data_IF_838552543109
#
_entry.id   IF_838552543109
#
_cell.length_a   1.000
_cell.length_b   1.000
_cell.length_c   1.000
_cell.angle_alpha   90.00
_cell.angle_beta   90.00
_cell.angle_gamma   90.00
#
_symmetry.space_group_name_H-M   'P 1'
#
loop_
_entity.id
_entity.type
_entity.pdbx_description
1 polymer ?
#
# COMPACT_ATOMS: atom_id res chain seq x y z
N UNK A 1 -10.46 20.64 0.90
CA UNK A 1 -9.17 20.32 -0.02
C UNK A 1 -8.22 20.00 1.51
N UNK A 2 -7.86 18.37 2.13
CA UNK A 2 -7.34 18.06 2.62
C UNK A 2 -5.90 16.83 2.59
N UNK A 3 -6.14 16.88 1.02
CA UNK A 3 -5.19 16.23 0.63
C UNK A 3 -4.18 16.73 -0.93
N UNK A 4 -3.06 16.59 -0.79
CA UNK A 4 -2.38 17.09 -2.05
C UNK A 4 -2.53 15.90 -3.40
N UNK A 5 -2.80 16.18 -4.58
CA UNK A 5 -2.76 14.92 -5.30
C UNK A 5 -1.03 15.49 -6.03
N UNK A 6 -0.89 13.60 -5.95
CA UNK A 6 0.41 13.54 -6.38
C UNK A 6 0.64 12.08 -7.51
N UNK A 7 1.54 12.48 -8.19
CA UNK A 7 1.50 11.37 -9.28
C UNK A 7 3.00 10.54 -9.24
N UNK A 8 2.97 9.52 -8.60
CA UNK A 8 4.00 8.24 -7.95
C UNK A 8 4.74 7.49 -9.20
N UNK A 9 5.79 7.75 -9.79
CA UNK A 9 6.57 6.70 -10.44
C UNK A 9 6.54 5.40 -10.14
N UNK A 10 6.10 4.53 -10.07
CA UNK A 10 6.27 2.75 -9.50
C UNK A 10 6.62 2.13 -10.37
N UNK A 11 7.24 2.63 -11.24
CA UNK A 11 7.40 1.41 -12.35
C UNK A 11 9.12 1.11 -11.70
N UNK A 12 9.07 -0.75 -11.43
CA UNK A 12 9.83 -1.26 -10.60
C UNK A 12 10.24 -1.20 -9.44
N UNK A 13 9.37 -0.27 -8.77
CA UNK A 13 9.66 0.22 -7.53
C UNK A 13 9.12 -0.92 -6.61
N UNK A 14 9.39 -1.39 -5.31
CA UNK A 14 8.59 -1.81 -4.12
C UNK A 14 7.36 -1.53 -4.16
N UNK A 15 6.42 -1.76 -3.89
CA UNK A 15 5.03 -1.34 -3.13
C UNK A 15 4.03 -2.14 -2.30
N UNK A 16 4.43 -2.12 -1.21
CA UNK A 16 3.51 -3.40 -0.03
C UNK A 16 2.14 -2.80 -0.64
N UNK A 17 1.35 -4.55 -0.45
CA UNK A 17 -0.21 -4.16 -0.23
C UNK A 17 -0.49 -5.58 1.00
N UNK A 18 -1.04 -4.31 2.15
CA UNK A 18 -1.80 -5.52 2.84
C UNK A 18 -3.06 -5.58 3.41
N UNK A 19 -3.50 -7.15 3.10
CA UNK A 19 -4.39 -7.52 2.88
C UNK A 19 -5.18 -8.57 2.11
N UNK A 20 -6.26 -8.70 2.15
CA UNK A 20 -6.28 -10.00 1.29
C UNK A 20 -7.87 -10.18 0.94
N UNK A 21 -8.27 -11.14 -0.25
CA UNK A 21 -9.59 -10.71 -0.91
C UNK A 21 -9.50 -10.03 -1.81
N UNK A 22 -10.58 -9.56 -2.95
CA UNK A 22 -11.10 -9.27 -3.98
C UNK A 22 -9.94 -8.07 -3.69
N UNK A 23 -10.35 -6.71 -2.82
CA UNK A 23 -10.05 -5.21 -2.89
C UNK A 23 -8.74 -5.74 -2.78
N UNK A 24 -8.03 -6.22 -2.08
CA UNK A 24 -6.71 -6.33 -2.09
C UNK A 24 -6.00 -6.50 -3.40
N UNK A 25 -6.80 -7.77 -3.93
CA UNK A 25 -6.63 -7.88 -5.54
C UNK A 25 -6.51 -7.07 -6.46
N UNK A 26 -7.91 -6.36 -6.48
CA UNK A 26 -8.05 -5.69 -7.20
C UNK A 26 -6.67 -4.59 -7.26
N UNK A 27 -6.03 -4.11 -6.07
CA UNK A 27 -4.91 -3.00 -6.08
C UNK A 27 -3.58 -3.49 -6.52
N UNK A 28 -3.52 -4.96 -6.22
CA UNK A 28 -2.26 -5.62 -6.92
C UNK A 28 -2.73 -5.74 -8.45
N UNK A 29 -3.44 -5.75 -8.97
CA UNK A 29 -3.70 -5.91 -10.08
C UNK A 29 -3.17 -4.53 -10.97
N UNK A 30 -3.81 -3.40 -10.11
CA UNK A 30 -3.32 -1.89 -10.46
C UNK A 30 -1.89 -1.88 -10.35
N UNK A 31 -1.47 -1.73 -9.58
CA UNK A 31 0.26 -1.63 -9.43
C UNK A 31 0.46 -2.58 -10.35
N UNK A 32 0.49 -3.92 -10.43
CA UNK A 32 1.35 -4.51 -11.68
C UNK A 32 1.24 -4.13 -12.70
N UNK A 33 -0.05 -3.75 -13.20
CA UNK A 33 0.12 -2.88 -14.40
C UNK A 33 0.68 -1.46 -14.70
N UNK A 34 0.70 -1.03 -13.70
CA UNK A 34 1.72 0.32 -13.57
C UNK A 34 3.26 0.07 -14.00
N UNK A 35 3.70 -1.42 -13.65
CA UNK A 35 4.48 -2.04 -13.37
C UNK A 35 5.34 -2.33 -12.16
N UNK A 36 5.32 -1.77 -11.05
CA UNK A 36 4.79 -1.93 -9.36
C UNK A 36 5.83 -3.46 -9.38
N UNK A 37 6.54 -3.33 -8.37
CA UNK A 37 7.22 -4.82 -7.74
C UNK A 37 5.96 -4.80 -6.12
N UNK A 38 5.15 -5.50 -6.74
CA UNK A 38 3.79 -5.91 -5.21
C UNK A 38 5.07 -6.76 -4.40
N UNK A 39 4.37 -6.36 -3.09
CA UNK A 39 5.47 -6.83 -2.12
C UNK A 39 4.93 -7.19 -0.70
N UNK A 40 5.08 -7.52 0.46
CA UNK A 40 4.16 -8.02 1.29
C UNK A 40 4.91 -6.87 2.57
N UNK A 41 4.00 -7.07 3.48
CA UNK A 41 4.70 -5.87 4.63
C UNK A 41 6.38 -5.93 5.34
N UNK A 42 7.10 -6.65 5.30
CA UNK A 42 7.58 -7.43 6.10
C UNK A 42 9.07 -6.84 5.01
N UNK A 43 8.64 -6.31 3.67
CA UNK A 43 10.17 -5.59 2.79
C UNK A 43 10.26 -3.99 3.06
N UNK A 44 11.30 -3.51 2.60
CA UNK A 44 11.57 -2.28 2.38
C UNK A 44 10.75 -1.72 1.21
N UNK A 45 9.81 -0.27 1.28
CA UNK A 45 8.95 0.16 0.08
C UNK A 45 9.08 1.90 0.86
N UNK A 46 8.54 2.52 0.02
CA UNK A 46 8.52 4.08 -0.26
C UNK A 46 6.72 3.91 0.14
N UNK A 47 6.05 3.29 -0.58
CA UNK A 47 4.39 3.43 -0.41
C UNK A 47 4.09 1.81 0.11
N UNK A 48 2.50 2.30 0.48
CA UNK A 48 2.44 0.98 0.84
C UNK A 48 0.08 1.48 0.94
N UNK A 49 0.27 0.17 0.18
CA UNK A 49 -1.61 0.00 0.26
C UNK A 49 -2.24 -0.92 1.21
N UNK A 50 -3.08 -0.26 2.56
CA UNK A 50 -3.79 -0.74 3.10
C UNK A 50 -5.02 -1.49 2.96
N UNK A 51 -5.56 -2.84 2.03
CA UNK A 51 -6.85 -3.03 1.52
C UNK A 51 -7.34 -4.17 2.76
N UNK A 52 -7.42 -3.89 3.88
CA UNK A 52 -7.99 -4.97 5.03
C UNK A 52 -9.62 -4.30 5.41
N UNK A 53 -10.64 -4.99 5.47
CA UNK A 53 -11.87 -5.11 5.78
C UNK A 53 -12.03 -4.28 7.30
N UNK A 54 -11.05 -4.76 8.22
CA UNK A 54 -11.56 -4.76 9.67
C UNK A 54 -10.97 -3.39 9.90
N UNK A 55 -11.44 -2.82 10.71
CA UNK A 55 -10.83 -1.64 10.80
C UNK A 55 -10.14 -1.48 12.12
N UNK A 56 -9.91 -1.93 12.82
CA UNK A 56 -8.82 -2.46 13.95
C UNK A 56 -7.71 -3.16 13.67
N UNK A 57 -7.35 -4.06 12.53
CA UNK A 57 -6.18 -4.43 11.96
C UNK A 57 -6.03 -3.35 10.86
N UNK A 58 -6.76 -2.58 10.11
CA UNK A 58 -6.36 -1.84 9.05
C UNK A 58 -5.48 -0.79 9.67
N UNK A 59 -5.64 -0.40 10.85
CA UNK A 59 -5.22 0.72 11.98
C UNK A 59 -4.40 0.68 12.38
N UNK A 60 -3.95 -0.85 12.86
CA UNK A 60 -3.18 -1.54 13.11
C UNK A 60 -1.88 -1.94 12.17
N UNK A 61 -2.14 -2.19 11.14
CA UNK A 61 -1.23 -1.99 10.01
C UNK A 61 -0.80 -0.38 9.75
N UNK A 62 -1.65 0.14 9.72
CA UNK A 62 -1.47 1.74 9.25
C UNK A 62 -0.29 2.17 10.25
N UNK A 63 -0.55 2.22 11.62
CA UNK A 63 0.31 2.59 11.91
C UNK A 63 2.15 1.84 12.35
N UNK A 64 1.98 0.98 12.24
CA UNK A 64 2.95 0.02 11.98
C UNK A 64 3.75 0.35 10.39
N UNK A 65 3.52 0.94 9.48
CA UNK A 65 3.69 1.14 8.01
C UNK A 65 3.94 3.26 8.40
N UNK A 66 3.58 3.87 8.96
CA UNK A 66 3.67 4.96 9.57
C UNK A 66 5.16 5.08 10.31
N UNK A 67 5.25 4.43 11.39
CA UNK A 67 6.52 4.40 12.44
C UNK A 67 7.52 3.63 11.72
N UNK A 68 7.55 3.23 10.17
CA UNK A 68 9.12 3.21 9.67
C UNK A 68 8.83 3.54 8.43
N UNK A 69 7.87 5.09 8.26
CA UNK A 69 7.92 6.38 7.35
C UNK A 69 7.59 5.88 5.99
N UNK A 70 6.91 4.75 6.01
CA UNK A 70 5.75 4.20 4.50
C UNK A 70 5.10 5.80 4.71
N UNK A 71 4.29 6.40 3.22
CA UNK A 71 3.58 6.54 2.86
C UNK A 71 1.96 5.47 2.89
N UNK A 72 0.99 5.74 3.69
CA UNK A 72 0.08 4.60 3.49
C UNK A 72 -0.96 5.41 2.82
N UNK A 73 -1.76 4.65 1.99
CA UNK A 73 -2.54 4.78 1.63
C UNK A 73 -3.82 3.74 2.24
N UNK A 74 -4.67 3.90 3.05
CA UNK A 74 -5.53 3.01 3.90
C UNK A 74 -7.17 4.00 3.54
#
# INVERSE_FOLDING_TARGET
MHSLPIFAVVRDRPVIVVGEGEWAAAKRRLLERAGARVVGEEETALLAIVAVEDDAAAEAAVARLNARGVLVNA
#
